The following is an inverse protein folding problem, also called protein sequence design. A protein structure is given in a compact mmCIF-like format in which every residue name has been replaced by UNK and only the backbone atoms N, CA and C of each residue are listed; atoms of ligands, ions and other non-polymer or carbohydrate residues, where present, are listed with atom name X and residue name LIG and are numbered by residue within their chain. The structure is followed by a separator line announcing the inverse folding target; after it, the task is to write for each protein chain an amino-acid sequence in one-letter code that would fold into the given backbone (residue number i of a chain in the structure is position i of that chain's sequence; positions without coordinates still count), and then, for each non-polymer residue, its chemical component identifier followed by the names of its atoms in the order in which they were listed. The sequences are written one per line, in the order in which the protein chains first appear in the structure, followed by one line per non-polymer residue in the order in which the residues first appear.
data_IF_368524671602
#
_entry.id   IF_368524671602
#
_cell.length_a   1.000
_cell.length_b   1.000
_cell.length_c   1.000
_cell.angle_alpha   90.00
_cell.angle_beta   90.00
_cell.angle_gamma   90.00
#
_symmetry.space_group_name_H-M   'P 1'
#
loop_
_entity.id
_entity.type
_entity.pdbx_description
1 polymer ?
#
# COMPACT_ATOMS: atom_id res chain seq x y z
N UNK A 1 15.10 15.66 2.64
CA UNK A 1 16.08 15.26 1.98
C UNK A 1 16.90 14.32 2.47
N UNK A 2 17.32 14.37 4.23
CA UNK A 2 18.08 13.33 4.39
C UNK A 2 17.59 12.26 4.92
N UNK A 3 16.42 12.13 5.30
CA UNK A 3 15.64 11.04 5.58
C UNK A 3 15.09 9.82 4.15
N UNK A 4 15.45 10.48 2.88
CA UNK A 4 15.18 10.00 1.81
C UNK A 4 16.59 9.24 1.68
N UNK A 5 17.26 10.03 1.61
CA UNK A 5 18.94 9.37 1.04
C UNK A 5 18.93 8.12 2.13
N UNK A 6 18.53 8.13 3.21
CA UNK A 6 18.55 6.81 4.39
C UNK A 6 17.95 5.69 4.14
N UNK A 7 16.69 5.50 3.67
CA UNK A 7 15.27 4.68 3.35
C UNK A 7 16.65 4.72 1.70
N UNK A 8 16.88 4.99 0.86
CA UNK A 8 17.65 4.59 -0.72
C UNK A 8 18.68 3.74 0.19
N UNK A 9 19.10 4.07 0.92
CA UNK A 9 20.57 3.28 1.65
C UNK A 9 20.00 1.94 2.03
N UNK A 10 19.21 1.68 2.87
CA UNK A 10 18.57 0.28 3.17
C UNK A 10 17.87 -0.18 2.41
N UNK A 11 17.11 0.26 1.01
CA UNK A 11 16.63 -0.39 -0.24
C UNK A 11 17.74 -1.19 -0.92
N UNK A 12 19.24 -0.40 -1.07
CA UNK A 12 20.60 -0.86 -1.42
C UNK A 12 21.11 -2.32 -0.95
N UNK A 13 20.95 -2.76 0.11
CA UNK A 13 21.41 -3.46 1.12
C UNK A 13 20.95 -4.97 0.85
N UNK A 14 19.43 -5.22 0.10
CA UNK A 14 18.61 -6.42 0.48
C UNK A 14 19.44 -6.72 -0.96
N UNK A 15 19.39 -8.07 -1.09
CA UNK A 15 20.34 -8.92 -1.65
C UNK A 15 19.17 -8.93 -2.95
N UNK A 16 18.94 -7.76 -3.99
CA UNK A 16 18.12 -8.49 -4.88
C UNK A 16 19.52 -8.00 -6.04
N UNK A 17 19.73 -9.53 -6.69
CA UNK A 17 21.06 -9.73 -7.93
C UNK A 17 20.81 -8.81 -8.47
N UNK A 18 21.82 -8.50 -9.31
CA UNK A 18 21.62 -7.53 -10.46
C UNK A 18 20.49 -7.78 -12.13
N UNK A 19 20.05 -9.06 -11.75
CA UNK A 19 18.52 -9.46 -12.41
C UNK A 19 17.64 -8.28 -12.44
N UNK A 20 17.10 -8.19 -11.14
CA UNK A 20 16.24 -7.33 -10.60
C UNK A 20 16.27 -5.37 -11.08
N UNK A 21 18.10 -5.05 -10.75
CA UNK A 21 17.79 -4.12 -11.60
C UNK A 21 18.10 -3.89 -12.46
N UNK A 22 18.61 -4.74 -13.49
CA UNK A 22 18.10 -4.67 -15.35
C UNK A 22 16.89 -4.72 -15.24
N UNK A 23 16.00 -5.43 -14.58
CA UNK A 23 14.31 -5.14 -15.10
C UNK A 23 13.96 -3.63 -14.48
N UNK A 24 14.24 -2.94 -13.96
CA UNK A 24 13.72 -1.51 -13.11
C UNK A 24 14.66 -0.67 -13.97
N UNK A 25 15.28 -0.36 -14.37
CA UNK A 25 15.90 -0.18 -15.40
C UNK A 25 15.31 0.13 -16.84
N UNK A 26 14.48 -1.08 -17.30
CA UNK A 26 14.39 -1.62 -18.76
C UNK A 26 12.68 -1.11 -18.40
N UNK A 27 12.24 -0.96 -17.36
CA UNK A 27 11.26 -0.57 -16.90
C UNK A 27 10.95 1.06 -17.38
N UNK A 28 11.95 2.13 -16.50
CA UNK A 28 12.42 2.87 -17.27
C UNK A 28 12.34 3.43 -17.97
N UNK A 29 13.60 3.11 -19.10
CA UNK A 29 13.31 3.41 -20.59
C UNK A 29 12.32 2.97 -21.08
N UNK A 30 11.60 2.09 -20.93
CA UNK A 30 10.06 2.24 -21.52
C UNK A 30 9.56 3.10 -21.35
N UNK A 31 9.19 3.46 -19.92
CA UNK A 31 8.57 4.52 -19.32
C UNK A 31 8.59 5.86 -20.21
N UNK A 32 10.36 6.27 -19.93
CA UNK A 32 10.98 7.39 -20.94
C UNK A 32 10.68 7.51 -22.44
N UNK A 33 10.83 6.22 -23.02
CA UNK A 33 10.47 6.14 -24.63
C UNK A 33 8.82 5.97 -24.75
N UNK A 34 7.91 5.41 -24.22
CA UNK A 34 6.31 6.69 -24.24
C UNK A 34 6.42 7.70 -24.10
N UNK A 35 6.82 8.16 -23.07
CA UNK A 35 6.13 9.59 -22.64
C UNK A 35 7.21 10.42 -23.95
N UNK A 36 8.30 10.20 -24.69
CA UNK A 36 9.21 10.61 -25.69
C UNK A 36 8.00 10.62 -26.98
N UNK A 37 7.72 9.49 -26.88
CA UNK A 37 6.47 9.44 -28.13
C UNK A 37 5.49 10.28 -28.09
N UNK A 38 4.79 10.26 -26.79
CA UNK A 38 3.62 10.70 -26.60
C UNK A 38 4.00 12.62 -27.11
N UNK A 39 5.01 12.92 -26.70
CA UNK A 39 5.18 14.49 -26.62
C UNK A 39 5.31 14.54 -28.14
N UNK A 40 6.06 14.07 -28.77
CA UNK A 40 6.71 13.90 -30.48
C UNK A 40 5.46 13.89 -30.98
N UNK A 41 3.92 13.84 -30.84
CA UNK A 41 2.69 12.97 -31.24
C UNK A 41 1.81 14.43 -31.21
N UNK A 42 2.00 15.05 -29.72
CA UNK A 42 1.10 15.92 -29.32
C UNK A 42 1.78 17.11 -29.92
N UNK A 43 2.56 17.09 -30.38
CA UNK A 43 3.36 18.63 -30.85
C UNK A 43 3.29 18.69 -32.33
N UNK A 44 1.87 18.72 -32.27
CA UNK A 44 1.13 19.14 -34.08
C UNK A 44 2.27 20.48 -34.10
N UNK A 45 2.89 20.42 -35.43
CA UNK A 45 3.08 22.45 -35.41
C UNK A 45 1.65 23.10 -35.57
N UNK A 46 1.97 23.75 -35.20
CA UNK A 46 0.83 24.93 -35.22
C UNK A 46 0.79 25.44 -36.54
N UNK A 47 -0.24 25.73 -36.88
CA UNK A 47 -0.72 25.49 -38.33
C UNK A 47 -0.86 27.19 -38.55
N UNK A 48 0.23 27.84 -38.87
CA UNK A 48 0.54 29.54 -38.81
C UNK A 48 -0.69 29.71 -39.71
N UNK A 49 -1.83 29.89 -39.65
CA UNK A 49 -2.69 30.82 -40.17
C UNK A 49 -2.21 32.34 -41.06
N UNK A 50 -1.75 31.91 -41.79
CA UNK A 50 -1.62 33.84 -42.73
C UNK A 50 -2.26 34.19 -43.02
N UNK A 51 -2.27 35.55 -42.04
CA UNK A 51 -3.37 36.53 -41.97
C UNK A 51 -3.01 37.30 -43.36
N UNK A 52 -4.23 36.62 -44.28
CA UNK A 52 -4.16 37.71 -45.74
C UNK A 52 -4.96 38.80 -45.19
N UNK A 53 -4.38 40.21 -45.53
CA UNK A 53 -4.74 41.53 -44.53
C UNK A 53 -5.27 41.76 -46.42
N UNK A 54 -6.70 41.37 -46.24
CA UNK A 54 -7.35 41.56 -47.57
C UNK A 54 -8.23 42.91 -47.04
N UNK A 55 -9.02 43.94 -48.57
CA UNK A 55 -9.41 45.01 -48.05
C UNK A 55 -10.74 44.75 -47.34
N UNK A 56 -10.91 45.76 -46.69
CA UNK A 56 -11.96 45.39 -45.69
C UNK A 56 -13.61 45.82 -46.90
N UNK A 57 -13.95 44.84 -47.06
CA UNK A 57 -15.22 44.70 -47.48
C UNK A 57 -16.23 44.24 -46.05
N UNK A 58 -17.34 45.21 -46.50
CA UNK A 58 -18.47 45.17 -44.95
C UNK A 58 -18.56 43.37 -45.20
N UNK A 59 -18.37 43.04 -43.85
CA UNK A 59 -18.58 41.59 -43.98
C UNK A 59 -20.47 41.51 -43.74
N UNK A 60 -21.31 41.12 -44.06
CA UNK A 60 -22.65 40.54 -43.56
C UNK A 60 -22.48 39.96 -42.17
N UNK A 61 -23.03 40.45 -41.18
CA UNK A 61 -23.30 39.48 -40.24
C UNK A 61 -24.01 38.38 -40.56
N UNK A 62 -23.16 37.24 -40.88
CA UNK A 62 -24.01 35.80 -41.04
C UNK A 62 -24.47 35.49 -39.72
N UNK A 63 -25.94 35.42 -39.76
CA UNK A 63 -26.57 35.41 -38.73
C UNK A 63 -27.11 33.52 -38.31
N UNK A 64 -26.35 33.11 -37.77
CA UNK A 64 -26.35 31.58 -37.15
C UNK A 64 -27.99 31.33 -36.70
N UNK A 65 -27.83 29.93 -37.67
CA UNK A 65 -29.18 29.24 -37.15
C UNK A 65 -29.78 28.50 -36.11
N UNK A 66 -30.92 28.64 -35.62
CA UNK A 66 -30.61 27.70 -33.95
C UNK A 66 -30.11 26.75 -33.64
N UNK A 67 -29.88 26.42 -34.55
CA UNK A 67 -29.12 24.86 -34.85
C UNK A 67 -27.51 24.33 -34.63
N UNK A 68 -26.86 25.68 -35.12
CA UNK A 68 -25.60 26.03 -34.70
C UNK A 68 -25.51 26.40 -33.40
N UNK A 69 -26.68 27.55 -33.08
CA UNK A 69 -26.07 28.23 -31.55
C UNK A 69 -26.34 26.96 -31.02
N UNK A 70 -26.95 26.05 -30.49
CA UNK A 70 -26.95 25.13 -29.94
C UNK A 70 -25.55 23.70 -29.95
N UNK A 71 -25.34 23.90 -31.01
CA UNK A 71 -24.15 23.03 -31.60
C UNK A 71 -22.94 23.70 -30.80
N UNK A 72 -22.99 24.79 -31.06
CA UNK A 72 -21.73 25.67 -30.19
C UNK A 72 -21.83 25.93 -28.40
N UNK A 73 -23.41 25.77 -28.03
CA UNK A 73 -23.27 25.97 -26.26
C UNK A 73 -22.83 24.62 -25.91
N UNK A 74 -23.48 23.31 -26.69
CA UNK A 74 -23.07 22.20 -26.49
C UNK A 74 -21.70 21.31 -26.31
N UNK A 75 -20.80 22.12 -27.29
CA UNK A 75 -19.59 21.82 -27.49
C UNK A 75 -19.05 22.44 -26.30
N UNK A 76 -19.40 24.06 -25.96
CA UNK A 76 -18.46 24.50 -25.34
C UNK A 76 -18.80 23.70 -23.74
N UNK A 77 -19.60 23.05 -23.23
CA UNK A 77 -20.63 22.33 -22.58
C UNK A 77 -19.62 21.09 -22.23
N UNK A 78 -19.63 20.69 -23.39
CA UNK A 78 -18.58 19.04 -23.15
C UNK A 78 -16.76 19.67 -22.74
N UNK A 79 -16.69 20.85 -23.32
CA UNK A 79 -15.55 21.27 -22.98
C UNK A 79 -15.41 21.65 -21.77
N UNK A 80 -16.00 22.28 -20.67
CA UNK A 80 -15.98 22.58 -19.52
C UNK A 80 -15.89 21.84 -19.16
N UNK A 81 -16.97 20.57 -19.02
CA UNK A 81 -16.78 19.39 -18.38
C UNK A 81 -16.03 18.43 -18.51
N UNK A 82 -14.60 18.57 -19.73
CA UNK A 82 -13.72 17.59 -19.85
C UNK A 82 -12.61 18.14 -18.86
N UNK A 83 -12.26 19.66 -18.94
CA UNK A 83 -11.57 20.72 -18.36
C UNK A 83 -11.74 20.94 -16.82
N UNK A 84 -13.05 20.72 -16.17
CA UNK A 84 -13.59 21.31 -15.21
C UNK A 84 -13.36 22.56 -15.00
N UNK A 85 -12.77 23.59 -15.71
CA UNK A 85 -13.11 24.65 -15.46
C UNK A 85 -14.25 26.03 -15.23
N UNK A 86 -14.77 26.20 -14.46
CA UNK A 86 -16.04 27.56 -14.37
C UNK A 86 -15.86 28.51 -15.41
N UNK A 87 -14.48 28.88 -15.67
CA UNK A 87 -14.44 29.88 -16.41
C UNK A 87 -14.94 29.51 -18.12
N UNK A 88 -14.88 27.75 -18.38
CA UNK A 88 -15.49 27.48 -20.09
C UNK A 88 -16.72 27.51 -20.14
N UNK A 89 -17.53 27.47 -18.48
CA UNK A 89 -19.02 27.43 -18.90
C UNK A 89 -19.30 29.04 -19.33
N UNK A 90 -18.93 30.17 -19.38
CA UNK A 90 -18.93 31.28 -19.99
C UNK A 90 -18.89 31.08 -21.07
N UNK A 91 -17.90 30.33 -22.08
CA UNK A 91 -17.97 30.14 -23.91
C UNK A 91 -19.19 29.47 -23.98
N UNK A 92 -20.74 29.54 -23.43
CA UNK A 92 -22.08 29.27 -23.40
C UNK A 92 -22.84 30.18 -23.63
N UNK A 93 -23.08 30.82 -24.86
CA UNK A 93 -23.74 32.34 -25.13
C UNK A 93 -25.09 32.18 -25.64
N UNK A 94 -26.04 31.18 -25.88
CA UNK A 94 -26.57 31.03 -26.63
C UNK A 94 -27.65 30.91 -25.80
N UNK A 95 -27.81 29.95 -24.83
CA UNK A 95 -28.75 28.95 -23.78
C UNK A 95 -28.18 29.20 -22.02
N UNK A 96 -29.11 30.19 -21.75
CA UNK A 96 -28.94 30.48 -20.51
C UNK A 96 -28.82 29.49 -19.37
N UNK A 97 -29.96 28.59 -19.95
CA UNK A 97 -30.49 27.29 -18.62
C UNK A 97 -29.19 25.94 -19.04
N UNK A 98 -28.32 25.98 -20.34
CA UNK A 98 -27.86 24.99 -20.10
C UNK A 98 -26.16 25.60 -19.50
N UNK A 99 -26.13 27.19 -19.76
CA UNK A 99 -24.92 27.15 -19.00
C UNK A 99 -25.12 27.74 -17.57
N UNK A 100 -26.44 27.74 -16.91
CA UNK A 100 -26.54 27.13 -15.45
C UNK A 100 -26.12 25.95 -15.22
N UNK A 101 -26.95 25.20 -15.88
CA UNK A 101 -25.82 23.68 -16.01
C UNK A 101 -24.93 23.15 -15.84
N UNK A 102 -23.95 23.87 -16.66
CA UNK A 102 -22.61 24.06 -16.41
C UNK A 102 -22.04 24.25 -15.63
N UNK A 103 -22.37 25.19 -15.04
CA UNK A 103 -21.52 25.98 -13.72
C UNK A 103 -22.48 25.37 -12.51
N UNK A 104 -23.52 24.74 -12.47
CA UNK A 104 -24.06 24.28 -11.06
C UNK A 104 -23.53 22.81 -10.96
N UNK A 105 -23.36 21.62 -12.48
CA UNK A 105 -22.56 20.74 -12.55
C UNK A 105 -20.95 20.92 -11.92
N UNK A 106 -19.87 21.95 -12.75
CA UNK A 106 -19.05 21.79 -12.28
C UNK A 106 -18.46 22.22 -10.99
N UNK A 107 -19.38 22.86 -10.08
CA UNK A 107 -19.26 23.21 -8.90
C UNK A 107 -19.85 22.10 -7.93
N UNK A 108 -21.03 21.28 -8.08
CA UNK A 108 -21.08 20.52 -7.06
C UNK A 108 -19.93 19.34 -7.86
N UNK A 109 -19.18 19.04 -8.59
CA UNK A 109 -18.06 18.15 -8.64
C UNK A 109 -17.26 18.72 -8.27
N UNK A 110 -17.15 20.31 -7.70
CA UNK A 110 -15.66 20.77 -7.17
C UNK A 110 -15.98 20.36 -6.14
N UNK A 111 -17.14 21.04 -5.09
CA UNK A 111 -17.73 20.31 -3.89
C UNK A 111 -17.40 19.19 -3.19
N UNK A 112 -17.76 18.43 -4.08
CA UNK A 112 -17.62 16.85 -3.65
C UNK A 112 -16.69 16.39 -3.37
N UNK A 113 -15.28 17.03 -4.74
CA UNK A 113 -13.77 16.83 -4.44
C UNK A 113 -13.32 16.87 -3.33
N UNK A 114 -13.97 18.86 -2.73
CA UNK A 114 -13.45 19.10 -1.70
C UNK A 114 -13.40 18.34 -0.22
N UNK A 115 -15.01 17.71 -0.19
CA UNK A 115 -15.95 17.27 1.11
C UNK A 115 -15.88 18.17 1.95
N UNK A 116 -15.58 19.66 1.61
CA UNK A 116 -16.52 20.54 2.25
C UNK A 116 -17.93 20.97 2.28
N UNK A 117 -18.50 20.37 3.40
CA UNK A 117 -20.37 20.16 3.33
C UNK A 117 -20.35 21.84 3.82
N UNK A 118 -20.11 22.81 3.97
CA UNK A 118 -20.82 24.11 3.91
C UNK A 118 -20.62 24.35 2.91
N UNK A 119 -19.88 24.23 1.93
CA UNK A 119 -19.75 24.71 0.07
C UNK A 119 -21.61 24.05 -0.70
N UNK A 120 -22.07 23.18 -0.37
CA UNK A 120 -23.21 22.48 -0.91
C UNK A 120 -24.35 23.65 -0.84
N UNK A 121 -24.44 24.39 0.30
CA UNK A 121 -25.14 25.94 0.34
C UNK A 121 -25.04 27.22 -0.65
N UNK A 122 -24.29 26.88 -1.41
CA UNK A 122 -24.06 27.79 -2.46
C UNK A 122 -24.78 26.72 -3.87
N UNK A 123 -25.03 25.72 -4.10
CA UNK A 123 -26.06 24.99 -4.94
C UNK A 123 -27.40 25.76 -4.98
N UNK A 124 -27.97 26.13 -5.86
CA UNK A 124 -29.45 26.71 -5.66
C UNK A 124 -30.40 26.05 -6.15
N UNK A 125 -30.26 24.55 -6.68
CA UNK A 125 -31.03 23.83 -6.80
C UNK A 125 -31.23 22.94 -5.34
N UNK A 126 -32.02 22.76 -4.82
CA UNK A 126 -32.61 22.13 -3.17
C UNK A 126 -32.19 20.84 -3.44
N UNK A 127 -32.51 20.18 -4.66
CA UNK A 127 -32.36 18.91 -4.62
C UNK A 127 -30.75 18.24 -4.78
N UNK A 128 -30.09 19.39 -5.67
CA UNK A 128 -29.02 18.89 -6.15
C UNK A 128 -28.06 19.05 -4.57
N UNK A 129 -28.72 19.80 -3.56
CA UNK A 129 -27.99 20.67 -2.68
C UNK A 129 -27.99 19.10 -1.73
N UNK A 130 -29.50 18.69 -1.75
CA UNK A 130 -28.68 17.19 -0.71
C UNK A 130 -28.22 16.39 -1.10
N UNK A 131 -28.78 16.18 -2.68
CA UNK A 131 -27.29 15.16 -3.41
C UNK A 131 -25.80 15.52 -2.95
N UNK A 132 -25.81 16.46 -3.05
CA UNK A 132 -24.37 16.65 -2.68
C UNK A 132 -23.93 16.76 -0.95
N UNK A 133 -24.94 16.74 0.01
CA UNK A 133 -24.19 16.63 0.96
C UNK A 133 -24.21 14.93 1.24
N UNK A 134 -25.60 14.71 0.82
CA UNK A 134 -25.45 12.82 0.69
C UNK A 134 -24.14 12.17 0.06
N UNK A 135 -23.64 12.63 -0.92
CA UNK A 135 -22.26 12.25 -1.44
C UNK A 135 -20.82 13.12 -0.25
N UNK A 136 -21.11 13.76 0.10
CA UNK A 136 -20.10 13.89 0.77
C UNK A 136 -19.76 13.41 1.75
N UNK A 137 -21.42 12.99 2.66
CA UNK A 137 -21.22 11.97 4.14
C UNK A 137 -20.71 10.27 3.53
N UNK A 138 -21.14 10.28 2.12
CA UNK A 138 -20.76 8.88 2.09
C UNK A 138 -19.22 8.68 1.48
N UNK A 139 -18.85 9.03 1.04
CA UNK A 139 -17.32 9.57 0.52
C UNK A 139 -17.02 9.89 1.69
N UNK A 140 -17.07 10.17 3.07
CA UNK A 140 -16.47 10.45 4.07
C UNK A 140 -16.71 9.51 4.96
N UNK A 141 -17.96 8.58 4.20
CA UNK A 141 -18.03 7.19 5.69
C UNK A 141 -16.86 6.10 4.80
N UNK A 142 -17.17 6.15 3.87
CA UNK A 142 -16.30 5.39 3.31
C UNK A 142 -14.58 5.43 3.66
N UNK A 143 -14.38 6.76 3.26
CA UNK A 143 -12.84 6.92 4.13
C UNK A 143 -12.10 6.77 5.12
N UNK A 144 -13.40 6.78 6.45
CA UNK A 144 -12.97 6.60 7.58
C UNK A 144 -13.73 5.23 7.82
N UNK A 145 -14.43 4.29 7.79
CA UNK A 145 -15.33 3.35 7.79
C UNK A 145 -15.79 3.79 9.14
N UNK A 146 -16.34 4.86 9.39
CA UNK A 146 -17.17 5.59 9.95
C UNK A 146 -18.90 5.13 9.25
N UNK A 147 -19.45 4.00 10.21
CA UNK A 147 -21.34 4.08 10.08
C UNK A 147 -21.64 5.60 10.50
N UNK A 148 -21.33 5.86 11.59
CA UNK A 148 -22.88 7.17 11.92
C UNK A 148 -22.40 8.31 10.83
N UNK A 149 -21.69 7.85 9.77
CA UNK A 149 -21.94 9.18 8.91
C UNK A 149 -22.84 9.16 7.95
N UNK A 150 -22.94 7.57 7.59
CA UNK A 150 -23.72 6.81 6.62
C UNK A 150 -25.17 7.17 7.37
N UNK A 151 -25.62 7.12 8.75
CA UNK A 151 -26.80 8.27 9.41
C UNK A 151 -26.98 9.26 8.53
N UNK A 152 -26.20 10.00 8.48
CA UNK A 152 -26.62 11.60 7.81
C UNK A 152 -27.18 11.18 6.43
N UNK A 153 -26.75 10.35 5.84
CA UNK A 153 -27.14 10.13 4.11
C UNK A 153 -28.96 10.45 4.46
N UNK A 154 -29.48 11.32 4.15
CA UNK A 154 -31.10 11.05 3.81
C UNK A 154 -31.85 10.26 2.31
N UNK A 155 -30.81 9.88 1.49
CA UNK A 155 -31.37 9.40 0.15
C UNK A 155 -30.99 7.24 1.34
N UNK A 156 -32.53 6.91 1.21
CA UNK A 156 -32.46 5.63 1.81
C UNK A 156 -31.12 4.79 1.07
N UNK A 157 -31.61 4.86 0.30
CA UNK A 157 -31.32 3.33 -0.77
C UNK A 157 -29.11 3.79 -0.82
N UNK A 158 -28.97 4.64 -1.06
CA UNK A 158 -28.01 5.44 -0.73
C UNK A 158 -26.98 5.22 0.75
N UNK A 159 -27.79 5.21 1.63
CA UNK A 159 -27.61 4.99 3.01
C UNK A 159 -27.80 3.35 3.40
N UNK A 160 -28.52 2.66 2.77
CA UNK A 160 -28.51 1.45 2.55
C UNK A 160 -26.94 0.89 2.31
N UNK A 161 -26.82 1.23 1.22
CA UNK A 161 -25.71 0.96 0.03
C UNK A 161 -24.54 1.46 1.03
N UNK A 162 -24.12 2.65 1.52
CA UNK A 162 -23.04 2.99 2.29
C UNK A 162 -22.79 2.10 3.76
N UNK A 163 -24.24 1.92 4.37
CA UNK A 163 -23.46 1.06 5.47
C UNK A 163 -23.42 -0.41 5.58
N UNK A 164 -24.05 -0.81 4.25
CA UNK A 164 -23.25 -2.57 3.80
C UNK A 164 -21.90 -2.40 2.98
N UNK A 165 -21.55 -1.64 2.64
CA UNK A 165 -20.39 -1.34 1.79
C UNK A 165 -19.19 -1.21 2.93
N UNK A 166 -19.39 -0.21 4.10
CA UNK A 166 -18.48 0.01 5.06
C UNK A 166 -18.83 -1.55 6.30
N UNK A 167 -19.54 -2.09 6.51
CA UNK A 167 -19.79 -3.33 6.80
C UNK A 167 -18.78 -4.54 6.11
N UNK A 168 -19.28 -4.70 4.59
CA UNK A 168 -18.21 -5.66 3.95
C UNK A 168 -16.77 -5.63 4.37
N UNK A 169 -15.89 -4.13 4.34
CA UNK A 169 -15.19 -3.68 4.69
C UNK A 169 -14.66 -4.20 5.94
N UNK A 170 -15.39 -3.39 7.07
CA UNK A 170 -15.02 -3.90 8.45
C UNK A 170 -15.06 -5.72 8.69
N UNK A 171 -16.23 -6.73 8.35
CA UNK A 171 -16.05 -8.00 8.23
C UNK A 171 -14.52 -8.74 7.51
N UNK A 172 -14.13 -8.27 6.38
CA UNK A 172 -13.35 -8.79 6.01
C UNK A 172 -11.92 -8.02 6.73
N UNK A 173 -11.71 -6.79 7.24
CA UNK A 173 -10.58 -6.49 8.27
C UNK A 173 -10.46 -6.59 9.85
N UNK A 174 -12.00 -6.86 9.90
CA UNK A 174 -11.62 -7.00 11.18
C UNK A 174 -11.22 -8.53 11.95
N UNK A 175 -11.37 -9.04 11.17
CA UNK A 175 -11.09 -11.08 10.98
C UNK A 175 -12.55 -11.19 11.31
N UNK A 176 -13.83 -11.24 11.62
CA UNK A 176 -14.99 -11.98 12.47
C UNK A 176 -16.00 -12.28 11.62
N UNK A 177 -16.04 -13.81 11.27
CA UNK A 177 -17.70 -13.60 10.77
C UNK A 177 -18.85 -13.11 11.08
N UNK A 178 -19.44 -12.75 12.43
CA UNK A 178 -20.62 -11.88 12.79
C UNK A 178 -20.38 -10.57 12.41
N UNK A 179 -19.57 -10.06 11.94
CA UNK A 179 -19.32 -8.77 11.47
C UNK A 179 -20.45 -8.79 9.91
N UNK A 180 -19.47 -9.62 9.61
CA UNK A 180 -20.37 -9.87 8.20
C UNK A 180 -22.09 -10.31 8.26
N UNK A 181 -22.47 -11.04 8.91
CA UNK A 181 -23.85 -11.63 9.72
C UNK A 181 -24.92 -10.13 9.69
N UNK A 182 -24.10 -8.58 9.95
CA UNK A 182 -24.92 -7.65 10.30
C UNK A 182 -25.25 -6.99 8.76
N UNK A 183 -24.79 -7.51 7.63
CA UNK A 183 -24.78 -7.36 6.20
C UNK A 183 -26.30 -7.49 5.86
N UNK A 184 -27.26 -6.35 6.14
CA UNK A 184 -28.89 -6.32 5.11
C UNK A 184 -29.13 -7.38 3.84
N UNK A 185 -28.04 -7.23 3.60
CA UNK A 185 -27.94 -6.90 1.68
C UNK A 185 -27.73 -8.84 1.78
N UNK A 186 -28.36 -9.37 1.41
CA UNK A 186 -28.07 -11.17 1.36
C UNK A 186 -26.83 -11.67 0.60
N UNK A 187 -26.73 -11.01 -0.56
CA UNK A 187 -25.41 -11.39 -1.58
C UNK A 187 -24.14 -10.78 -1.06
N UNK A 188 -24.28 -9.71 -0.63
CA UNK A 188 -22.74 -8.55 0.06
C UNK A 188 -22.69 -9.30 1.56
N UNK A 189 -23.60 -9.85 1.94
CA UNK A 189 -23.59 -10.51 3.74
C UNK A 189 -22.55 -12.05 3.03
N UNK A 190 -23.44 -12.75 2.17
CA UNK A 190 -22.51 -13.79 1.29
C UNK A 190 -21.03 -13.35 1.25
N UNK A 191 -21.03 -12.92 -0.16
CA UNK A 191 -19.34 -12.37 -0.06
C UNK A 191 -18.70 -12.27 0.87
N UNK A 192 -19.14 -11.15 1.72
CA UNK A 192 -18.38 -11.13 3.02
C UNK A 192 -17.79 -12.66 3.92
N UNK A 193 -18.89 -13.19 3.95
CA UNK A 193 -18.71 -14.58 5.02
C UNK A 193 -17.85 -15.50 4.13
N UNK A 194 -17.75 -15.27 2.56
CA UNK A 194 -17.32 -16.53 1.77
C UNK A 194 -15.75 -15.87 1.69
N UNK A 195 -15.13 -14.37 1.54
CA UNK A 195 -14.12 -14.05 1.80
C UNK A 195 -13.51 -14.43 3.40
N UNK A 196 -14.42 -14.00 4.24
CA UNK A 196 -13.80 -14.68 6.08
C UNK A 196 -12.96 -15.57 5.92
N UNK A 197 -14.14 -17.04 5.48
CA UNK A 197 -13.88 -18.25 5.62
C UNK A 197 -12.54 -18.41 4.76
N UNK A 198 -12.71 -17.75 3.40
CA UNK A 198 -11.19 -17.91 2.44
C UNK A 198 -10.06 -17.61 3.17
N UNK A 199 -10.14 -16.33 3.73
CA UNK A 199 -8.64 -15.86 4.64
C UNK A 199 -8.30 -16.60 5.79
N UNK A 200 -9.39 -16.88 6.68
CA UNK A 200 -9.00 -17.51 7.75
C UNK A 200 -8.41 -19.01 7.71
N UNK A 201 -9.22 -19.94 6.52
CA UNK A 201 -8.54 -20.88 6.71
C UNK A 201 -7.08 -21.24 5.38
N UNK A 202 -6.67 -19.92 5.39
CA UNK A 202 -5.75 -20.16 4.87
C UNK A 202 -4.45 -19.52 5.80
N UNK A 203 -5.03 -18.42 6.57
CA UNK A 203 -3.86 -18.15 7.72
C UNK A 203 -4.07 -19.36 8.53
N UNK A 204 -4.86 -19.94 8.83
CA UNK A 204 -4.71 -20.93 10.08
C UNK A 204 -4.39 -22.30 9.31
N UNK A 205 -4.31 -22.78 8.42
CA UNK A 205 -4.11 -23.83 7.52
C UNK A 205 -5.30 -24.94 7.67
N UNK A 206 -6.69 -24.16 7.84
CA UNK A 206 -7.29 -25.31 8.21
C UNK A 206 -8.74 -25.63 6.71
N UNK A 207 -8.20 -26.38 6.29
CA UNK A 207 -9.01 -26.54 5.25
C UNK A 207 -10.04 -27.22 5.27
N UNK A 208 -10.62 -27.61 6.95
CA UNK A 208 -12.03 -28.09 6.83
C UNK A 208 -13.19 -26.54 7.19
N UNK A 209 -12.10 -25.62 7.79
CA UNK A 209 -12.45 -24.24 7.48
C UNK A 209 -13.49 -23.57 5.91
N UNK A 210 -12.58 -24.50 4.70
CA UNK A 210 -13.19 -24.10 3.67
C UNK A 210 -14.68 -24.31 3.03
N UNK A 211 -14.97 -25.13 4.11
CA UNK A 211 -16.42 -25.56 3.84
C UNK A 211 -17.66 -24.86 4.07
N UNK A 212 -17.44 -23.96 4.55
CA UNK A 212 -18.55 -22.80 5.18
C UNK A 212 -18.29 -21.79 4.04
N UNK A 213 -17.37 -21.83 3.00
CA UNK A 213 -17.20 -20.86 1.83
C UNK A 213 -18.69 -21.68 0.82
N UNK A 214 -19.62 -20.71 0.24
CA UNK A 214 -20.79 -21.14 -0.19
C UNK A 214 -20.81 -20.85 -1.26
N UNK A 215 -19.87 -20.51 -2.41
CA UNK A 215 -18.91 -20.33 -3.81
C UNK A 215 -18.07 -21.37 -3.95
N UNK A 216 -18.75 -22.38 -4.90
CA UNK A 216 -18.05 -23.88 -4.79
C UNK A 216 -16.79 -23.33 -5.47
N UNK A 217 -16.40 -22.41 -6.43
CA UNK A 217 -15.15 -22.16 -7.19
C UNK A 217 -14.00 -21.84 -6.09
N UNK A 218 -14.57 -20.77 -5.58
CA UNK A 218 -13.82 -20.08 -4.46
C UNK A 218 -13.49 -21.01 -3.19
N UNK A 219 -14.46 -21.93 -2.87
CA UNK A 219 -14.51 -23.52 -1.68
C UNK A 219 -13.17 -23.88 -2.15
N UNK A 220 -13.19 -24.53 -3.40
CA UNK A 220 -12.20 -25.90 -4.03
C UNK A 220 -11.14 -24.60 -4.08
N UNK A 221 -10.85 -23.51 -4.88
CA UNK A 221 -9.39 -23.23 -4.44
C UNK A 221 -9.18 -22.77 -3.01
N UNK A 222 -10.04 -22.64 -2.19
CA UNK A 222 -9.39 -22.41 -0.98
C UNK A 222 -8.55 -23.92 -0.13
N UNK A 223 -9.56 -24.39 -0.38
CA UNK A 223 -9.18 -25.83 -0.21
C UNK A 223 -7.62 -26.60 -0.80
N UNK A 224 -7.69 -26.22 -1.95
CA UNK A 224 -6.10 -26.47 -3.23
C UNK A 224 -5.52 -25.60 -2.57
N UNK A 225 -5.50 -24.23 -2.14
CA UNK A 225 -4.39 -23.33 -1.88
C UNK A 225 -4.16 -23.83 -0.10
N UNK A 226 -5.13 -24.21 0.85
CA UNK A 226 -4.33 -24.82 2.21
C UNK A 226 -3.86 -25.98 2.23
N UNK A 227 -3.84 -26.60 1.43
CA UNK A 227 -3.15 -28.15 0.81
C UNK A 227 -1.85 -28.04 0.54
N UNK A 228 -1.73 -26.81 -0.38
CA UNK A 228 -0.44 -26.26 -1.01
C UNK A 228 0.41 -25.65 -0.05
N UNK A 229 -0.43 -24.81 0.51
CA UNK A 229 0.79 -24.18 2.12
C UNK A 229 1.16 -25.31 2.93
N UNK A 230 -0.07 -26.45 3.44
CA UNK A 230 0.65 -27.11 4.39
C UNK A 230 1.82 -28.26 4.16
N UNK A 231 1.28 -28.92 2.54
CA UNK A 231 2.58 -29.44 1.47
C UNK A 231 3.82 -28.65 2.03
N UNK A 232 4.10 -27.26 1.30
CA UNK A 232 5.29 -26.17 1.87
C UNK A 232 5.85 -26.40 2.87
N UNK A 233 5.12 -26.00 3.87
CA UNK A 233 5.54 -26.30 5.70
C UNK A 233 5.84 -27.45 5.84
N UNK A 234 5.25 -28.55 5.13
CA UNK A 234 6.27 -30.23 5.50
C UNK A 234 7.16 -29.92 4.99
N UNK A 235 7.74 -29.70 3.65
CA UNK A 235 8.99 -30.03 3.08
C UNK A 235 9.82 -29.08 3.92
N UNK A 236 9.67 -27.75 4.02
CA UNK A 236 10.35 -26.88 5.05
C UNK A 236 10.50 -27.89 6.49
N UNK A 237 9.67 -28.05 7.08
CA UNK A 237 10.14 -28.80 8.54
C UNK A 237 10.50 -30.04 7.52
N UNK A 238 10.72 -30.71 6.81
CA UNK A 238 11.89 -31.92 6.52
C UNK A 238 12.86 -31.44 6.03
N UNK A 239 13.14 -30.12 5.60
CA UNK A 239 14.30 -29.84 4.64
C UNK A 239 15.27 -28.99 6.32
N UNK A 240 14.54 -28.31 7.12
CA UNK A 240 15.04 -27.72 8.38
C UNK A 240 15.70 -29.75 9.31
N UNK A 241 14.62 -30.46 9.24
CA UNK A 241 15.34 -31.52 9.71
C UNK A 241 16.46 -31.93 9.92
N UNK A 242 16.69 -31.73 8.26
CA UNK A 242 18.18 -32.23 8.02
C UNK A 242 19.03 -30.93 8.06
N UNK A 243 19.02 -29.88 8.21
CA UNK A 243 19.78 -28.35 8.87
C UNK A 243 20.42 -29.07 9.91
N UNK A 244 21.68 -29.31 9.76
CA UNK A 244 22.89 -29.97 11.20
C UNK A 244 22.19 -29.13 12.37
N UNK A 245 21.71 -29.29 13.25
CA UNK A 245 21.44 -28.75 14.80
C UNK A 245 22.48 -28.89 15.66
N UNK A 246 23.08 -29.36 15.68
CA UNK A 246 24.44 -29.08 16.52
C UNK A 246 25.58 -28.50 16.15
N UNK A 247 26.26 -27.34 16.59
CA UNK A 247 27.69 -26.25 16.25
C UNK A 247 28.71 -27.47 15.23
N UNK A 248 28.83 -28.80 15.76
CA UNK A 248 29.59 -28.98 14.96
C UNK A 248 29.65 -29.88 13.85
N UNK A 249 28.05 -29.79 13.36
CA UNK A 249 27.63 -30.52 12.42
C UNK A 249 27.58 -29.88 11.45
N UNK A 250 27.38 -28.48 12.00
CA UNK A 250 27.30 -26.85 10.79
C UNK A 250 28.64 -26.44 10.17
N UNK A 251 29.57 -27.05 11.49
CA UNK A 251 30.90 -26.58 10.88
C UNK A 251 31.42 -27.77 9.96
N UNK A 252 31.05 -28.87 10.17
CA UNK A 252 31.24 -30.03 9.14
C UNK A 252 30.75 -29.81 7.99
N UNK A 253 29.41 -29.60 8.02
CA UNK A 253 28.59 -29.54 6.57
C UNK A 253 29.58 -28.38 5.94
N UNK A 254 30.10 -27.08 6.52
CA UNK A 254 30.67 -26.26 5.71
C UNK A 254 32.12 -26.41 4.96
N UNK A 255 32.43 -27.88 5.49
CA UNK A 255 33.95 -28.45 5.57
C UNK A 255 33.70 -29.12 3.99
N UNK A 256 32.55 -29.29 3.31
CA UNK A 256 32.09 -30.14 2.28
C UNK A 256 31.76 -29.09 0.81
N UNK A 257 31.54 -28.03 1.22
CA UNK A 257 31.59 -27.04 0.44
C UNK A 257 33.05 -26.31 -0.90
N UNK A 258 32.63 -25.78 -2.12
CA UNK A 258 33.59 -25.10 -2.28
C UNK A 258 34.42 -24.23 -1.96
N UNK A 259 36.03 -24.00 -1.59
CA UNK A 259 36.72 -23.67 -0.95
C UNK A 259 36.45 -22.11 -0.70
N UNK A 260 35.79 -21.35 -1.39
CA UNK A 260 35.73 -19.62 -1.02
C UNK A 260 33.62 -19.90 -0.17
N UNK A 261 32.73 -20.59 -0.42
CA UNK A 261 31.95 -20.88 -0.27
C UNK A 261 31.92 -21.30 1.44
N UNK A 262 32.78 -21.97 1.64
CA UNK A 262 32.92 -23.11 2.47
C UNK A 262 33.30 -22.33 3.56
N UNK A 263 34.53 -21.02 3.42
CA UNK A 263 34.82 -20.16 4.60
C UNK A 263 33.19 -18.97 4.50
N UNK A 264 32.79 -18.61 3.86
CA UNK A 264 31.53 -17.59 3.98
C UNK A 264 30.69 -18.25 5.31
N UNK A 265 30.04 -20.21 4.63
CA UNK A 265 29.69 -20.51 5.46
C UNK A 265 30.02 -21.17 6.80
N UNK A 266 31.63 -21.09 7.02
CA UNK A 266 32.31 -21.21 8.80
C UNK A 266 32.25 -19.77 9.31
N UNK A 267 32.29 -18.33 8.65
CA UNK A 267 31.83 -17.37 9.11
C UNK A 267 30.69 -17.00 9.57
N UNK A 268 29.86 -17.27 9.01
CA UNK A 268 28.54 -17.25 9.15
C UNK A 268 27.97 -18.22 10.48
N UNK A 269 28.13 -19.07 10.32
CA UNK A 269 28.01 -20.71 11.28
C UNK A 269 28.47 -19.50 12.74
N UNK A 270 29.91 -19.22 12.62
CA UNK A 270 30.72 -18.76 13.70
C UNK A 270 29.93 -17.63 14.79
N UNK A 271 28.97 -16.72 13.69
CA UNK A 271 28.40 -15.88 13.79
C UNK A 271 27.33 -16.10 14.78
N UNK A 272 26.23 -17.04 14.50
CA UNK A 272 25.62 -17.63 14.92
C UNK A 272 25.48 -18.11 16.44
N UNK A 273 27.07 -19.05 16.20
CA UNK A 273 27.30 -19.40 17.61
C UNK A 273 27.52 -18.56 19.03
N UNK A 274 28.49 -17.15 18.03
CA UNK A 274 28.86 -16.66 19.33
C UNK A 274 26.92 -15.86 20.13
N UNK A 275 26.65 -15.60 19.18
CA UNK A 275 25.15 -15.45 19.50
C UNK A 275 24.42 -16.34 20.56
N UNK A 276 24.38 -17.42 20.12
CA UNK A 276 23.55 -18.39 20.79
C UNK A 276 23.93 -19.05 21.92
N UNK A 277 25.65 -19.06 22.16
CA UNK A 277 26.44 -19.87 23.47
C UNK A 277 26.79 -18.56 24.22
N UNK A 278 26.63 -17.77 23.00
CA UNK A 278 27.30 -16.25 24.09
C UNK A 278 28.76 -16.65 24.56
N UNK A 279 29.28 -16.84 23.47
CA UNK A 279 30.98 -16.78 23.76
C UNK A 279 31.44 -15.96 22.45
N UNK A 280 32.21 -14.96 23.09
CA UNK A 280 32.78 -14.22 21.60
C UNK A 280 34.28 -14.52 21.14
N UNK A 281 34.38 -16.48 21.47
CA UNK A 281 35.56 -17.32 21.18
C UNK A 281 35.07 -17.43 19.61
N UNK A 282 33.71 -17.64 19.09
CA UNK A 282 33.46 -18.21 18.09
C UNK A 282 33.69 -16.63 16.92
N UNK A 283 33.20 -15.78 17.38
CA UNK A 283 33.43 -14.32 16.74
C UNK A 283 34.82 -14.41 15.94
N UNK A 284 35.76 -15.12 16.57
CA UNK A 284 37.37 -15.26 16.85
C UNK A 284 37.79 -16.09 15.76
N UNK A 285 37.36 -17.61 15.00
CA UNK A 285 36.55 -17.88 14.39
C UNK A 285 36.49 -17.66 12.65
N UNK A 286 35.52 -16.41 12.58
CA UNK A 286 35.77 -15.70 11.21
C UNK A 286 36.70 -15.21 11.01
N UNK A 287 36.77 -15.54 9.64
CA UNK A 287 37.61 -15.90 8.57
C UNK A 287 38.10 -14.43 8.05
N UNK A 288 36.76 -13.72 7.38
CA UNK A 288 36.74 -12.65 7.14
C UNK A 288 36.60 -11.19 8.47
N UNK A 289 37.52 -10.35 8.10
CA UNK A 289 37.89 -9.28 9.19
C UNK A 289 36.57 -8.37 9.24
N UNK A 290 36.07 -7.83 8.03
CA UNK A 290 34.63 -7.49 8.33
C UNK A 290 33.88 -7.57 9.09
N UNK A 291 33.68 -9.10 8.91
CA UNK A 291 32.88 -9.74 9.85
C UNK A 291 32.44 -10.22 11.07
N UNK A 292 34.22 -10.82 11.49
CA UNK A 292 34.69 -10.20 12.81
C UNK A 292 34.35 -9.55 13.78
N UNK A 293 34.77 -8.43 13.10
CA UNK A 293 34.80 -6.97 13.81
C UNK A 293 33.16 -6.83 14.06
N UNK A 294 32.39 -6.81 13.00
CA UNK A 294 30.89 -6.87 13.46
C UNK A 294 30.13 -7.32 14.67
N UNK A 295 30.85 -8.86 14.70
CA UNK A 295 30.87 -9.91 15.43
C UNK A 295 30.80 -9.58 16.57
N UNK A 296 32.25 -9.18 16.63
CA UNK A 296 32.68 -8.89 18.25
C UNK A 296 31.86 -7.19 18.81
N UNK A 297 31.74 -6.77 17.65
CA UNK A 297 30.63 -5.34 18.77
C UNK A 297 29.89 -5.58 19.02
N UNK A 298 28.61 -6.50 18.21
CA UNK A 298 27.38 -6.39 18.16
C UNK A 298 27.01 -7.58 19.47
N UNK A 299 27.93 -9.07 19.72
CA UNK A 299 27.74 -9.57 20.44
C UNK A 299 28.23 -9.06 21.99
N UNK A 300 29.69 -8.68 21.85
CA UNK A 300 29.68 -8.00 23.35
C UNK A 300 28.45 -7.20 23.99
N UNK A 301 27.89 -5.96 23.15
CA UNK A 301 26.92 -5.33 23.50
C UNK A 301 25.56 -6.47 24.04
N UNK A 302 25.00 -7.44 23.53
CA UNK A 302 24.15 -8.21 23.50
C UNK A 302 24.39 -9.29 25.06
N UNK A 303 25.84 -9.31 25.20
CA UNK A 303 26.17 -10.50 26.37
C UNK A 303 25.93 -9.29 27.49
N UNK A 304 26.66 -8.09 27.34
CA UNK A 304 26.41 -7.16 28.33
C UNK A 304 25.06 -6.95 28.92
N UNK A 305 24.21 -6.82 27.92
CA UNK A 305 23.05 -6.35 28.20
C UNK A 305 21.97 -7.67 28.93
N UNK A 306 22.37 -8.87 28.60
CA UNK A 306 22.28 -10.10 28.86
C UNK A 306 22.60 -10.27 30.56
N UNK A 307 24.03 -9.71 30.88
CA UNK A 307 24.58 -10.07 32.07
C UNK A 307 23.31 -8.88 33.10
N UNK A 308 23.53 -7.80 32.64
CA UNK A 308 22.69 -7.05 33.36
C UNK A 308 21.42 -7.51 33.85
N UNK A 309 20.59 -7.85 32.97
CA UNK A 309 19.38 -8.33 33.50
C UNK A 309 19.35 -9.24 34.28
N UNK A 310 20.11 -10.40 34.04
CA UNK A 310 20.42 -11.72 35.15
C UNK A 310 20.40 -11.43 36.58
N UNK A 311 21.56 -10.73 36.48
CA UNK A 311 21.93 -9.82 37.70
C UNK A 311 21.25 -8.75 38.46
N UNK A 312 20.23 -8.21 37.77
CA UNK A 312 19.23 -7.26 38.34
C UNK A 312 18.02 -8.64 39.12
N UNK A 313 17.96 -9.69 38.05
CA UNK A 313 16.77 -10.18 38.81
C UNK A 313 17.27 -11.28 39.65
N UNK A 314 18.48 -11.72 40.08
CA UNK A 314 19.01 -12.74 40.76
C UNK A 314 19.41 -11.62 42.07
N UNK A 315 20.04 -10.54 41.91
CA UNK A 315 20.52 -9.64 42.92
C UNK A 315 22.01 -10.40 43.17
N UNK A 316 22.79 -10.66 41.94
CA UNK A 316 23.70 -11.25 42.02
C UNK A 316 25.33 -10.32 41.70
N UNK A 317 25.87 -9.84 42.35
CA UNK A 317 27.11 -8.84 41.86
C UNK A 317 28.14 -9.62 41.46
N UNK A 318 28.37 -11.02 41.40
CA UNK A 318 29.36 -11.63 40.81
C UNK A 318 29.04 -11.39 38.85
N UNK A 319 27.66 -11.32 38.36
CA UNK A 319 27.36 -11.01 37.26
C UNK A 319 27.72 -9.88 36.92
N UNK A 320 27.31 -8.73 37.16
CA UNK A 320 28.04 -7.68 36.89
C UNK A 320 29.20 -7.17 36.76
N UNK A 321 30.24 -7.98 37.15
CA UNK A 321 31.49 -8.21 36.81
C UNK A 321 31.84 -8.92 35.48
N UNK A 322 30.99 -9.52 34.66
CA UNK A 322 30.98 -10.31 33.83
C UNK A 322 31.01 -9.83 32.28
N UNK A 323 30.04 -7.99 32.88
CA UNK A 323 29.94 -7.00 31.72
C UNK A 323 30.74 -6.23 31.10
N UNK A 324 31.24 -5.65 30.03
CA UNK A 324 32.58 -5.57 29.47
C UNK A 324 32.08 -4.34 29.55
N UNK A 325 31.32 -3.93 29.41
CA UNK A 325 31.04 -2.43 29.03
C UNK A 325 31.04 -1.63 30.16
N UNK A 326 32.03 -0.86 30.68
CA UNK A 326 32.25 -0.23 32.00
C UNK A 326 30.69 0.87 32.32
N UNK A 327 30.53 1.33 31.44
CA UNK A 327 28.91 2.13 32.08
C UNK A 327 28.38 1.23 32.12
N UNK A 328 27.72 0.44 31.92
CA UNK A 328 26.86 -0.94 32.37
C UNK A 328 27.36 -1.37 33.57
N UNK A 329 27.79 -1.75 33.99
CA UNK A 329 28.65 -2.52 34.35
C UNK A 329 28.56 -1.42 35.97
N UNK A 330 28.43 0.12 35.79
CA UNK A 330 28.49 0.20 36.93
C UNK A 330 26.83 0.60 37.34
N UNK A 331 25.82 1.04 36.04
CA UNK A 331 24.88 0.71 36.28
C UNK A 331 24.12 -0.64 37.19
N UNK A 332 24.74 -1.74 36.52
CA UNK A 332 24.14 -2.35 37.24
C UNK A 332 25.19 -2.57 39.14
N UNK A 333 25.90 -2.43 39.17
CA UNK A 333 26.93 -2.28 40.64
C UNK A 333 25.70 -1.46 41.23
N UNK A 334 25.28 -0.39 40.68
CA UNK A 334 24.44 0.33 41.55
C UNK A 334 22.97 -0.13 41.76
N UNK A 335 22.52 -0.62 40.95
CA UNK A 335 21.14 -1.11 41.29
C UNK A 335 20.74 -2.23 41.70
N UNK A 336 21.82 -3.21 42.35
CA UNK A 336 21.55 -4.55 42.78
C UNK A 336 21.23 -4.40 44.40
#
# INVERSE_FOLDING_TARGET
QKSLISKFKNMLARKGGIKTWLVFVLIIVIAFGVLYYFRNIYQRPAEEVAEEEGPTKGFAVVELTEKQKAELDNEAMNSALLTGDLEDCEAILYDEELKQQCLDNLNYSKIIRSGNESQCEQLADPELRQQCYDKIYFNAAMASFDLSLCAKISDEDLKENCTNQIQVVMGRTAGSASECESITDEGLMQECLDNYYYSSSIEDLDAESCNSIADESLRSRCAKTVAQNIEVIEISKQQVAKIPTTTAEILEACSDLASSLAQECKDQANYDLAFEEKDLSYCNQIGDEEDKQECLQEQSENIDQYYLRQAMAMRDESMCNQIANDALQDLCMNSI
#
